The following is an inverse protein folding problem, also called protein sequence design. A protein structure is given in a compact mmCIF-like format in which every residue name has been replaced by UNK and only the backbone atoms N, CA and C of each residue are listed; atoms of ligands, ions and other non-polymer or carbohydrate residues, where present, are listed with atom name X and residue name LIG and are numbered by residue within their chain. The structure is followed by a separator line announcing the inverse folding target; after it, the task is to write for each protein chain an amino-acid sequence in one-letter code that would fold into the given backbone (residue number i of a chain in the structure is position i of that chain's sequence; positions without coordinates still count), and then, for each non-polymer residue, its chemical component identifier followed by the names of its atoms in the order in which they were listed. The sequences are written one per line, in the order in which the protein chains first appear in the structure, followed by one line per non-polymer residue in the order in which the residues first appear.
data_IF_254048467268
#
_entry.id   IF_254048467268
#
_cell.length_a   1.000
_cell.length_b   1.000
_cell.length_c   1.000
_cell.angle_alpha   90.00
_cell.angle_beta   90.00
_cell.angle_gamma   90.00
#
_symmetry.space_group_name_H-M   'P 1'
#
loop_
_entity.id
_entity.type
_entity.pdbx_description
1 polymer ?
#
# COMPACT_ATOMS: atom_id res chain seq x y z
N UNK A 1 -13.37 8.64 4.59
CA UNK A 1 -12.51 8.10 3.08
C UNK A 1 -11.42 8.86 2.92
N UNK A 2 -10.12 8.63 3.17
CA UNK A 2 -8.84 9.32 2.88
C UNK A 2 -8.16 9.00 1.71
N UNK A 3 -7.53 9.98 0.79
CA UNK A 3 -6.82 9.47 -0.40
C UNK A 3 -5.26 9.64 -0.29
N UNK A 4 -4.42 8.93 -0.68
CA UNK A 4 -2.89 9.18 -0.59
C UNK A 4 -2.49 9.78 -1.83
N UNK A 5 -2.09 10.42 -2.68
CA UNK A 5 -1.74 10.85 -3.97
C UNK A 5 -0.39 10.40 -3.65
N UNK A 6 0.11 8.93 -4.18
CA UNK A 6 1.58 8.67 -4.80
C UNK A 6 2.91 9.60 -5.05
N UNK A 7 2.05 9.99 -6.03
CA UNK A 7 2.77 10.99 -6.97
C UNK A 7 3.84 11.89 -6.36
N UNK A 8 2.72 12.73 -5.06
CA UNK A 8 3.95 13.19 -4.51
C UNK A 8 4.86 13.18 -3.62
N UNK A 9 5.10 11.78 -3.65
CA UNK A 9 6.26 11.17 -3.17
C UNK A 9 6.93 10.42 -4.15
N UNK A 10 7.36 10.91 -5.03
CA UNK A 10 8.25 9.87 -6.33
C UNK A 10 9.74 10.48 -6.02
N UNK A 11 10.77 10.04 -6.24
CA UNK A 11 10.72 8.55 -7.04
C UNK A 11 10.40 7.50 -5.81
N UNK A 12 9.35 6.46 -5.98
CA UNK A 12 8.87 5.53 -5.11
C UNK A 12 9.64 4.21 -4.82
N UNK A 13 11.20 4.44 -5.09
CA UNK A 13 12.01 3.78 -4.44
C UNK A 13 13.11 3.35 -3.70
N UNK A 14 12.46 4.42 -2.59
CA UNK A 14 12.87 4.11 -1.59
C UNK A 14 12.64 3.41 -0.44
N UNK A 15 13.31 2.59 0.45
CA UNK A 15 12.40 2.09 2.13
C UNK A 15 12.11 3.07 2.77
N UNK A 16 12.59 4.36 3.16
CA UNK A 16 12.11 5.31 3.49
C UNK A 16 11.03 6.22 3.19
N UNK A 17 10.64 6.35 2.24
CA UNK A 17 9.49 6.29 1.33
C UNK A 17 8.18 5.26 1.87
N UNK A 18 8.44 3.73 1.24
CA UNK A 18 7.73 3.23 2.15
C UNK A 18 7.22 3.36 3.54
N UNK A 19 8.15 3.29 4.49
CA UNK A 19 7.75 3.77 5.54
C UNK A 19 6.80 5.16 5.82
N UNK A 20 6.78 5.83 5.48
CA UNK A 20 6.52 7.37 5.58
C UNK A 20 4.98 6.63 5.14
N UNK A 21 4.86 6.29 3.81
CA UNK A 21 3.86 6.31 3.33
C UNK A 21 2.51 5.15 4.31
N UNK A 22 4.02 3.91 4.98
CA UNK A 22 3.13 3.24 5.90
C UNK A 22 2.49 3.50 7.44
N UNK A 23 3.27 4.32 8.05
CA UNK A 23 2.70 5.28 8.92
C UNK A 23 1.54 5.88 8.58
N UNK A 24 1.64 7.15 7.65
CA UNK A 24 0.42 7.82 7.34
C UNK A 24 -0.85 6.54 7.00
N UNK A 25 -0.47 5.80 6.33
CA UNK A 25 -1.92 4.65 6.39
C UNK A 25 -2.28 4.23 7.81
N UNK A 26 -1.10 3.35 8.53
CA UNK A 26 -1.42 3.07 9.72
C UNK A 26 -2.16 4.45 10.54
N UNK A 27 -1.88 5.37 10.77
CA UNK A 27 -2.50 6.29 11.45
C UNK A 27 -3.93 6.73 11.19
N UNK A 28 -4.26 6.70 9.63
CA UNK A 28 -5.43 6.95 9.67
C UNK A 28 -6.51 5.82 9.86
N UNK A 29 -5.84 4.26 9.75
CA UNK A 29 -6.55 3.32 10.41
C UNK A 29 -6.58 2.82 11.01
N UNK A 30 -5.65 3.69 12.51
CA UNK A 30 -6.06 3.85 13.96
C UNK A 30 -7.06 4.99 14.54
N UNK A 31 -7.10 6.02 13.65
CA UNK A 31 -7.93 7.22 14.01
C UNK A 31 -9.33 7.28 14.06
N UNK A 32 -9.33 6.88 12.67
CA UNK A 32 -10.41 6.98 11.75
C UNK A 32 -10.99 5.78 11.49
N UNK A 33 -12.25 5.31 11.03
CA UNK A 33 -12.39 3.68 10.88
C UNK A 33 -12.81 3.95 9.31
N UNK A 34 -12.21 5.05 8.48
CA UNK A 34 -12.22 5.28 7.13
C UNK A 34 -11.66 4.45 5.95
N UNK A 35 -12.32 4.14 4.92
CA UNK A 35 -11.25 3.89 3.78
C UNK A 35 -9.98 4.52 3.61
N UNK A 36 -9.43 4.26 3.51
CA UNK A 36 -7.67 4.64 2.73
C UNK A 36 -7.39 4.52 1.08
N UNK A 37 -7.18 4.95 0.51
CA UNK A 37 -7.11 5.15 -1.26
C UNK A 37 -5.66 5.01 -1.26
N UNK A 38 -4.89 4.43 -1.97
CA UNK A 38 -3.59 4.94 -2.19
C UNK A 38 -3.67 5.03 -4.01
N UNK A 39 -4.02 6.44 -4.21
CA UNK A 39 -3.63 6.66 -5.82
C UNK A 39 -2.16 6.53 -6.06
N UNK A 40 -2.25 6.06 -7.59
CA UNK A 40 -0.96 5.38 -8.39
C UNK A 40 -0.72 6.21 -9.65
N UNK A 41 -1.71 7.32 -9.41
CA UNK A 41 -2.07 8.88 -10.57
C UNK A 41 -0.64 9.16 -10.95
N UNK A 42 -0.16 8.88 -11.95
CA UNK A 42 1.30 9.42 -12.47
C UNK A 42 2.20 8.90 -12.09
N UNK A 43 2.10 8.06 -11.30
CA UNK A 43 3.68 7.04 -11.18
C UNK A 43 3.39 5.75 -11.84
N UNK A 44 4.55 5.49 -12.61
CA UNK A 44 4.82 4.59 -13.61
C UNK A 44 5.63 3.84 -12.93
N UNK A 45 6.30 3.72 -12.04
CA UNK A 45 7.02 3.01 -11.68
C UNK A 45 7.32 2.79 -10.20
N UNK A 46 7.25 1.62 -9.13
CA UNK A 46 7.70 1.61 -7.60
C UNK A 46 8.88 0.29 -7.36
N UNK A 47 9.58 0.34 -6.75
CA UNK A 47 10.45 -1.07 -6.17
C UNK A 47 9.91 -1.60 -5.68
N UNK A 48 10.22 -3.19 -5.72
CA UNK A 48 10.01 -4.01 -5.24
C UNK A 48 9.88 -3.91 -3.28
N UNK A 49 11.00 -3.20 -2.95
CA UNK A 49 11.20 -3.15 -1.82
C UNK A 49 10.23 -1.69 -0.84
N UNK A 50 9.82 -0.79 -1.69
CA UNK A 50 8.79 -0.27 -1.62
C UNK A 50 7.48 -0.99 -1.49
N UNK A 51 6.68 -1.83 -2.29
CA UNK A 51 5.66 -2.91 -2.15
C UNK A 51 5.82 -3.46 -0.73
N UNK A 52 7.45 -3.94 -0.66
CA UNK A 52 7.10 -4.74 0.24
C UNK A 52 6.89 -3.95 1.40
N UNK A 53 7.45 -2.66 1.88
CA UNK A 53 7.07 -2.40 2.90
C UNK A 53 5.75 -1.76 3.23
N UNK A 54 4.99 -1.51 2.03
CA UNK A 54 3.40 -1.39 1.72
C UNK A 54 2.76 -2.73 2.32
N UNK A 55 2.88 -3.81 2.14
CA UNK A 55 2.55 -5.07 2.10
C UNK A 55 2.77 -5.59 3.80
N UNK A 56 4.07 -5.04 4.20
CA UNK A 56 4.25 -5.63 5.82
C UNK A 56 3.01 -4.81 6.70
N UNK A 57 2.78 -4.12 6.36
CA UNK A 57 1.35 -3.42 7.09
C UNK A 57 0.42 -4.59 7.26
N UNK A 58 -0.15 -5.64 5.87
CA UNK A 58 -0.89 -6.52 5.73
C UNK A 58 -0.25 -7.47 6.89
N UNK A 59 0.71 -7.90 7.03
CA UNK A 59 1.09 -9.28 7.92
C UNK A 59 1.48 -9.08 9.02
N UNK A 60 1.53 -7.75 9.71
CA UNK A 60 2.04 -7.82 11.00
C UNK A 60 0.91 -6.56 11.96
N UNK A 61 0.50 -5.68 11.06
CA UNK A 61 0.23 -4.31 11.98
C UNK A 61 -1.47 -4.69 11.87
N UNK A 62 -2.60 -5.18 10.84
CA UNK A 62 -3.60 -5.52 10.48
C UNK A 62 -3.54 -6.61 10.32
N UNK A 63 -4.96 -7.28 10.31
CA UNK A 63 -6.04 -8.11 10.37
C UNK A 63 -6.06 -8.18 8.08
N UNK A 64 -6.20 -9.36 7.41
CA UNK A 64 -6.28 -9.61 5.89
C UNK A 64 -7.73 -9.04 5.70
N UNK A 65 -8.57 -9.08 6.62
CA UNK A 65 -10.09 -8.82 6.29
C UNK A 65 -9.66 -7.31 6.54
N UNK A 66 -9.59 -6.43 7.26
CA UNK A 66 -8.94 -5.31 7.73
C UNK A 66 -8.72 -4.33 6.25
N UNK A 67 -7.30 -5.04 6.12
CA UNK A 67 -6.77 -4.48 5.04
C UNK A 67 -8.26 -4.91 3.64
N UNK A 68 -8.20 -5.79 3.65
CA UNK A 68 -9.27 -5.73 2.02
C UNK A 68 -10.28 -4.94 2.52
N UNK A 69 -10.84 -4.74 3.55
CA UNK A 69 -11.86 -3.96 3.65
C UNK A 69 -11.52 -2.42 3.47
N UNK A 70 -10.67 -1.85 4.05
CA UNK A 70 -10.03 -0.45 4.54
C UNK A 70 -8.91 0.06 3.41
N UNK A 71 -8.50 -0.52 2.94
CA UNK A 71 -7.07 -0.10 1.76
C UNK A 71 -7.66 -0.83 0.32
N UNK A 72 -7.44 0.32 -0.14
CA UNK A 72 -7.77 0.16 -1.58
C UNK A 72 -6.88 0.77 -2.68
N UNK A 73 -6.97 0.38 -3.69
CA UNK A 73 -5.68 0.81 -5.17
C UNK A 73 -6.35 1.32 -6.01
N UNK A 74 -5.38 2.61 -6.48
CA UNK A 74 -6.76 3.15 -7.57
C UNK A 74 -5.71 3.72 -8.65
N UNK A 75 -5.77 3.86 -9.99
CA UNK A 75 -5.29 4.26 -10.98
C UNK A 75 -3.73 3.47 -11.23
N UNK A 76 -3.56 2.17 -10.94
CA UNK A 76 -2.22 1.68 -11.41
C UNK A 76 -2.51 1.32 -13.07
N UNK A 77 -1.32 1.34 -13.16
CA UNK A 77 -0.83 0.89 -14.69
C UNK A 77 -0.90 -0.78 -14.44
N UNK A 78 -0.64 -1.10 -15.79
CA UNK A 78 -0.70 -3.05 -15.95
C UNK A 78 0.43 -3.38 -15.55
N UNK A 79 1.45 -2.68 -15.22
CA UNK A 79 2.79 -3.17 -14.19
C UNK A 79 2.69 -3.19 -13.08
N UNK A 80 2.01 -2.30 -12.17
CA UNK A 80 1.77 -2.07 -10.87
C UNK A 80 0.42 -2.74 -10.62
N UNK A 81 -0.50 -3.20 -11.07
CA UNK A 81 -1.34 -4.16 -11.24
C UNK A 81 -1.03 -5.35 -10.98
N UNK A 82 0.09 -5.90 -11.96
CA UNK A 82 0.66 -7.13 -11.30
C UNK A 82 1.46 -7.58 -10.28
N UNK A 83 2.33 -6.54 -10.10
CA UNK A 83 3.09 -6.61 -9.09
C UNK A 83 2.72 -6.53 -7.76
N UNK A 84 1.31 -5.39 -7.46
CA UNK A 84 0.51 -5.45 -6.65
C UNK A 84 0.17 -6.52 -6.19
N UNK A 85 -0.17 -7.19 -7.29
CA UNK A 85 -1.64 -8.96 -7.51
C UNK A 85 -0.32 -9.79 -6.64
N UNK A 86 1.10 -9.66 -7.23
CA UNK A 86 1.95 -10.95 -6.45
C UNK A 86 2.44 -10.49 -5.08
N UNK A 87 2.31 -9.24 -4.86
CA UNK A 87 2.63 -9.12 -3.27
C UNK A 87 2.14 -8.91 -2.75
N UNK A 88 0.63 -8.87 -2.90
CA UNK A 88 -0.69 -9.31 -2.01
C UNK A 88 -0.82 -10.79 -2.04
N UNK A 89 -0.63 -11.11 -2.82
CA UNK A 89 -0.69 -12.88 -2.87
C UNK A 89 0.27 -13.89 -2.08
N UNK A 90 1.68 -13.32 -1.91
CA UNK A 90 2.92 -13.97 -1.43
C UNK A 90 3.01 -13.27 -0.11
N UNK A 91 2.22 -11.93 0.36
CA UNK A 91 1.68 -11.65 1.93
C UNK A 91 0.56 -12.84 2.56
N UNK A 92 -0.74 -12.94 1.66
CA UNK A 92 -1.37 -13.60 1.86
C UNK A 92 -1.09 -15.34 2.74
N UNK A 93 -0.15 -15.50 2.29
CA UNK A 93 0.75 -16.64 2.28
C UNK A 93 1.62 -16.91 3.74
N UNK A 94 1.79 -15.96 3.90
CA UNK A 94 2.53 -15.83 5.41
C UNK A 94 1.67 -15.89 6.24
N UNK A 95 0.83 -15.50 5.98
CA UNK A 95 -0.22 -15.53 7.60
C UNK A 95 -1.30 -16.12 7.18
N UNK A 96 -1.21 -17.29 6.87
CA UNK A 96 -2.23 -18.59 6.59
C UNK A 96 -1.37 -19.36 7.34
#
# INVERSE_FOLDING_TARGET
MFTIELKEFKPLTSHQIGIKIKDMVKSQLEQNDDLVILNFDGVDVCTDSFMQQLTTILSHEITFDTFRKRIKFTNLNDFLKDLVKSKLFSASKQVA
#
